data_IF_591573996904
#
_entry.id   IF_591573996904
#
_cell.length_a   1.000
_cell.length_b   1.000
_cell.length_c   1.000
_cell.angle_alpha   90.00
_cell.angle_beta   90.00
_cell.angle_gamma   90.00
#
_symmetry.space_group_name_H-M   'P 1'
#
loop_
_entity.id
_entity.type
_entity.pdbx_description
1 polymer ?
#
# COMPACT_ATOMS: atom_id res chain seq x y z
N UNK A 1 1.23 -13.40 -12.79
CA UNK A 1 2.64 -13.11 -12.45
C UNK A 1 2.73 -12.89 -10.70
N UNK A 2 3.68 -13.39 -10.64
CA UNK A 2 4.27 -13.90 -9.36
C UNK A 2 4.69 -12.21 -8.18
N UNK A 3 3.88 -12.08 -7.18
CA UNK A 3 3.90 -11.34 -6.02
C UNK A 3 5.55 -11.55 -5.01
N UNK A 4 6.58 -10.34 -5.33
CA UNK A 4 7.76 -10.80 -4.33
C UNK A 4 8.13 -10.10 -3.95
N UNK A 5 8.41 -10.26 -2.23
CA UNK A 5 8.85 -9.11 -0.99
C UNK A 5 10.32 -8.99 -1.47
N UNK A 6 11.04 -8.31 -1.82
CA UNK A 6 12.60 -8.48 -1.31
C UNK A 6 12.76 -6.61 -0.32
N UNK A 7 13.90 -7.17 0.04
CA UNK A 7 14.92 -6.66 1.39
C UNK A 7 16.53 -6.36 0.93
N UNK A 8 16.10 -5.07 0.84
CA UNK A 8 17.79 -4.69 0.31
C UNK A 8 18.40 -4.70 -1.34
N UNK A 9 17.34 -3.71 -1.74
CA UNK A 9 17.61 -3.95 -3.26
C UNK A 9 18.89 -3.43 -4.05
N UNK A 10 19.55 -2.49 -3.19
CA UNK A 10 21.15 -2.12 -3.90
C UNK A 10 22.43 -3.71 -3.97
N UNK A 11 21.41 -5.07 -3.39
CA UNK A 11 21.96 -6.16 -3.44
C UNK A 11 21.74 -7.26 -4.73
N UNK A 12 20.88 -6.79 -4.64
CA UNK A 12 19.77 -7.26 -5.55
C UNK A 12 20.02 -6.94 -7.50
N UNK A 13 19.81 -5.40 -7.32
CA UNK A 13 20.14 -5.36 -9.12
C UNK A 13 21.61 -4.82 -9.25
N UNK A 14 21.39 -4.39 -10.75
CA UNK A 14 23.07 -4.05 -11.50
C UNK A 14 23.73 -2.87 -10.75
N UNK A 15 24.62 -2.83 -10.64
CA UNK A 15 25.39 -1.26 -10.05
C UNK A 15 24.92 -0.33 -10.70
N UNK A 16 24.58 -0.66 -12.50
CA UNK A 16 24.14 0.40 -13.10
C UNK A 16 22.97 1.11 -12.98
N UNK A 17 21.77 -0.16 -12.16
CA UNK A 17 20.68 0.70 -12.49
C UNK A 17 20.68 1.51 -10.51
N UNK A 18 21.77 1.68 -10.05
CA UNK A 18 22.13 2.64 -8.54
C UNK A 18 21.51 3.75 -8.63
N UNK A 19 22.31 4.21 -9.55
CA UNK A 19 21.76 5.90 -9.48
C UNK A 19 20.44 6.11 -9.81
N UNK A 20 19.51 5.40 -10.50
CA UNK A 20 18.23 5.61 -10.62
C UNK A 20 17.21 5.14 -9.46
N UNK A 21 17.77 3.89 -8.67
CA UNK A 21 17.15 4.00 -7.34
C UNK A 21 17.37 4.98 -6.50
N UNK A 22 19.01 5.64 -6.27
CA UNK A 22 19.24 6.64 -5.54
C UNK A 22 18.02 7.81 -5.69
N UNK A 23 17.78 8.26 -6.97
CA UNK A 23 17.13 9.29 -6.86
C UNK A 23 15.59 9.50 -6.69
N UNK A 24 15.34 8.03 -7.52
CA UNK A 24 13.80 7.52 -6.28
C UNK A 24 13.35 8.06 -4.91
N UNK A 25 14.88 7.13 -4.11
CA UNK A 25 14.85 7.66 -2.74
C UNK A 25 14.97 8.70 -2.60
N UNK A 26 15.46 10.03 -3.17
CA UNK A 26 15.69 11.62 -2.44
C UNK A 26 14.07 11.51 -3.22
N UNK A 27 13.59 11.39 -4.49
CA UNK A 27 12.36 11.91 -4.21
C UNK A 27 11.00 11.30 -3.10
N UNK A 28 11.30 9.89 -2.83
CA UNK A 28 10.91 9.27 -1.40
C UNK A 28 10.73 9.91 -0.32
N UNK A 29 12.15 10.87 -0.26
CA UNK A 29 12.74 11.36 1.48
C UNK A 29 11.93 12.62 0.97
N UNK A 30 11.70 13.70 -0.12
CA UNK A 30 10.95 14.74 -0.34
C UNK A 30 9.52 14.55 0.27
N UNK A 31 9.10 13.85 0.48
CA UNK A 31 7.52 13.79 0.69
C UNK A 31 7.67 13.27 1.96
N UNK A 32 7.94 12.35 2.38
CA UNK A 32 8.58 11.88 3.81
C UNK A 32 8.98 13.22 4.86
N UNK A 33 9.20 13.93 4.10
CA UNK A 33 10.02 15.53 4.81
C UNK A 33 8.93 16.41 5.35
N UNK A 34 7.80 16.41 4.39
CA UNK A 34 6.62 17.02 4.19
C UNK A 34 5.48 16.50 5.09
N UNK A 35 5.86 15.14 5.68
CA UNK A 35 4.92 14.65 6.59
C UNK A 35 6.05 14.58 8.01
N UNK A 36 6.98 15.36 8.26
CA UNK A 36 7.91 15.38 9.64
C UNK A 36 8.03 13.75 9.84
N UNK A 37 8.76 13.27 8.52
CA UNK A 37 9.04 11.49 9.33
C UNK A 37 10.49 11.55 8.79
N UNK A 38 11.15 10.24 9.36
CA UNK A 38 12.35 10.11 9.10
C UNK A 38 12.77 9.49 7.46
N UNK A 39 13.74 10.65 6.75
CA UNK A 39 14.36 9.93 5.60
C UNK A 39 14.56 8.22 5.96
N UNK A 40 14.07 7.78 4.54
CA UNK A 40 15.07 6.46 4.42
C UNK A 40 16.26 6.46 3.68
N UNK A 41 17.08 5.85 4.15
CA UNK A 41 18.26 5.18 3.87
C UNK A 41 18.41 3.90 3.40
N UNK A 42 18.39 3.11 2.00
CA UNK A 42 18.68 2.01 1.52
C UNK A 42 19.88 1.95 2.03
N UNK A 43 20.18 0.58 2.61
CA UNK A 43 21.62 -0.65 2.89
C UNK A 43 22.46 -0.70 1.60
N UNK A 44 23.50 -0.17 1.63
CA UNK A 44 24.17 -0.51 0.22
C UNK A 44 24.59 -1.78 0.85
N UNK A 45 24.81 -2.65 1.50
CA UNK A 45 24.87 -3.62 2.28
C UNK A 45 24.16 -4.36 3.30
N UNK A 46 23.53 -5.45 2.73
CA UNK A 46 22.37 -5.97 3.52
C UNK A 46 22.66 -7.61 3.27
N UNK A 47 21.78 -8.26 4.53
CA UNK A 47 21.36 -9.96 4.00
C UNK A 47 19.83 -9.51 2.85
N UNK A 48 20.23 -9.96 1.40
CA UNK A 48 19.28 -10.11 1.05
C UNK A 48 18.42 -11.10 1.36
N UNK A 49 16.96 -10.59 1.62
CA UNK A 49 15.64 -11.78 0.78
C UNK A 49 14.73 -11.62 0.00
N UNK A 50 14.46 -12.61 -0.75
CA UNK A 50 13.32 -12.87 -1.57
C UNK A 50 12.31 -14.31 -1.17
N UNK A 51 11.10 -13.65 -1.26
CA UNK A 51 9.95 -14.59 -1.83
C UNK A 51 8.99 -14.69 -2.30
N UNK A 52 8.83 -15.77 -2.52
CA UNK A 52 7.05 -15.52 -3.47
C UNK A 52 6.12 -15.60 -2.76
N UNK A 53 5.15 -14.97 -2.95
CA UNK A 53 3.72 -15.15 -2.10
C UNK A 53 2.55 -15.95 -2.65
N UNK A 54 1.33 -15.89 -1.96
CA UNK A 54 0.85 -16.91 -2.61
C UNK A 54 -0.34 -16.29 -3.91
N UNK A 55 0.75 -15.67 -5.07
CA UNK A 55 0.48 -15.23 -6.46
C UNK A 55 -0.56 -14.21 -6.37
N UNK A 56 -0.68 -13.74 -7.22
CA UNK A 56 -1.46 -12.24 -7.68
C UNK A 56 -3.28 -12.20 -6.99
N UNK A 57 -3.81 -13.03 -7.21
CA UNK A 57 -4.92 -13.95 -6.73
C UNK A 57 -4.76 -14.05 -5.57
N UNK A 58 -4.03 -14.66 -4.48
CA UNK A 58 -4.18 -14.53 -3.25
C UNK A 58 -4.33 -13.26 -2.57
N UNK A 59 -3.27 -12.64 -3.10
CA UNK A 59 -3.17 -11.24 -2.55
C UNK A 59 -4.43 -10.21 -2.42
N UNK A 60 -5.43 -11.00 -3.90
CA UNK A 60 -6.97 -10.39 -3.80
C UNK A 60 -7.88 -11.24 -2.86
N UNK A 61 -7.52 -12.07 -2.40
CA UNK A 61 -8.00 -12.62 -1.44
C UNK A 61 -7.63 -12.32 0.21
N UNK A 62 -6.78 -11.75 0.23
CA UNK A 62 -5.66 -11.04 1.48
C UNK A 62 -6.89 -9.87 1.44
N UNK A 63 -7.07 -9.18 0.45
CA UNK A 63 -7.26 -7.85 0.53
C UNK A 63 -9.04 -7.66 0.85
N UNK A 64 -9.83 -8.86 -0.15
CA UNK A 64 -10.64 -8.87 0.28
C UNK A 64 -10.99 -9.74 2.47
N UNK A 65 -10.57 -10.77 2.30
CA UNK A 65 -10.96 -10.55 3.92
C UNK A 65 -10.91 -9.44 5.07
N UNK A 66 -9.57 -8.69 4.38
CA UNK A 66 -9.47 -7.29 5.48
C UNK A 66 -10.70 -6.45 5.07
N UNK A 67 -11.51 -6.26 4.15
CA UNK A 67 -12.77 -5.36 3.88
C UNK A 67 -13.21 -6.03 4.57
N UNK A 68 -13.44 -6.91 4.71
CA UNK A 68 -14.77 -7.91 5.83
C UNK A 68 -14.65 -7.49 7.25
N UNK A 69 -13.32 -7.46 7.21
CA UNK A 69 -13.13 -7.74 9.09
C UNK A 69 -13.12 -6.32 8.91
N UNK A 70 -12.48 -5.13 8.51
CA UNK A 70 -13.13 -3.70 8.71
C UNK A 70 -14.55 -3.42 8.82
N UNK A 71 -15.60 -4.00 8.01
CA UNK A 71 -16.91 -3.83 8.16
C UNK A 71 -17.49 -4.19 9.17
N UNK A 72 -16.72 -5.19 9.82
CA UNK A 72 -17.07 -5.96 10.94
C UNK A 72 -18.40 -7.29 10.20
N UNK A 73 -18.29 -7.44 8.84
CA UNK A 73 -18.89 -8.58 8.51
C UNK A 73 -19.02 -9.40 8.55
N UNK A 74 -19.68 -10.38 8.40
CA UNK A 74 -19.49 -12.38 8.37
C UNK A 74 -18.78 -12.79 7.24
N UNK A 75 -17.84 -13.47 7.04
CA UNK A 75 -16.65 -13.73 5.96
C UNK A 75 -18.00 -14.74 5.40
N UNK A 76 -18.01 -14.92 3.79
CA UNK A 76 -18.80 -15.81 3.33
C UNK A 76 -17.80 -17.10 3.53
N UNK A 77 -18.24 -18.13 4.08
CA UNK A 77 -17.39 -19.15 3.83
C UNK A 77 -18.25 -20.39 3.68
N UNK A 78 -18.08 -20.89 2.69
CA UNK A 78 -16.99 -21.43 2.08
C UNK A 78 -16.65 -19.98 1.08
N UNK A 79 -15.01 -19.56 1.31
CA UNK A 79 -14.44 -18.44 0.19
C UNK A 79 -15.36 -19.10 -1.30
N UNK A 80 -15.84 -18.55 -1.92
CA UNK A 80 -16.62 -19.26 -3.40
C UNK A 80 -15.26 -19.04 -3.77
N UNK A 81 -14.64 -20.27 -4.33
CA UNK A 81 -13.41 -20.07 -5.38
C UNK A 81 -13.76 -19.63 -6.60
N UNK A 82 -14.84 -19.00 -6.92
CA UNK A 82 -15.98 -18.59 -8.89
C UNK A 82 -16.13 -17.16 -8.39
N UNK A 83 -15.55 -16.04 -7.22
CA UNK A 83 -16.04 -15.14 -7.04
C UNK A 83 -14.71 -14.18 -7.28
N UNK A 84 -14.56 -13.81 -8.42
CA UNK A 84 -13.29 -12.69 -8.32
C UNK A 84 -13.68 -11.83 -7.88
N UNK A 85 -12.15 -12.03 -6.32
CA UNK A 85 -11.92 -11.22 -4.91
C UNK A 85 -11.80 -9.40 -5.70
N UNK A 86 -11.65 -9.46 -6.88
CA UNK A 86 -11.36 -7.85 -7.19
C UNK A 86 -12.59 -7.14 -7.40
N UNK A 87 -13.98 -7.70 -7.98
CA UNK A 87 -14.97 -7.35 -7.81
C UNK A 87 -16.05 -7.50 -6.89
N UNK A 88 -15.30 -7.78 -5.30
CA UNK A 88 -15.87 -8.32 -4.23
C UNK A 88 -17.33 -6.61 -3.86
N UNK A 89 -17.84 -6.58 -3.59
CA UNK A 89 -19.12 -5.35 -3.07
C UNK A 89 -18.15 -4.44 -1.65
N UNK A 90 -17.72 -5.48 -1.08
CA UNK A 90 -16.74 -5.18 0.38
C UNK A 90 -15.77 -4.07 -0.04
N UNK A 91 -15.47 -4.69 -1.04
CA UNK A 91 -13.57 -4.32 -1.16
C UNK A 91 -13.68 -2.90 -1.84
N UNK A 92 -14.67 -2.83 -2.83
CA UNK A 92 -14.95 -1.70 -4.08
C UNK A 92 -15.52 -0.73 -2.86
N UNK A 93 -16.67 -1.41 -2.17
CA UNK A 93 -17.05 -0.03 -0.98
C UNK A 93 -15.53 0.87 -0.12
N UNK A 94 -14.81 -0.20 0.13
CA UNK A 94 -13.49 -0.27 0.94
C UNK A 94 -12.83 1.18 0.51
N UNK A 95 -12.43 0.84 -0.92
CA UNK A 95 -11.74 1.73 -1.97
C UNK A 95 -12.64 3.12 -2.28
N UNK A 96 -14.10 3.18 -2.49
CA UNK A 96 -14.55 4.19 -2.56
C UNK A 96 -14.90 5.57 -1.63
N UNK A 97 -14.43 4.39 -0.37
CA UNK A 97 -14.45 4.96 0.92
C UNK A 97 -13.29 5.92 1.14
N UNK A 98 -12.08 5.30 0.59
CA UNK A 98 -10.55 5.99 0.75
C UNK A 98 -10.62 7.13 -0.67
N UNK A 99 -11.15 6.55 -1.58
CA UNK A 99 -11.23 7.76 -2.85
C UNK A 99 -12.25 9.02 -2.23
N UNK A 100 -12.74 8.90 -0.94
CA UNK A 100 -14.01 10.08 -1.31
C UNK A 100 -14.97 10.00 -2.17
N UNK A 101 -15.27 8.86 -2.71
CA UNK A 101 -16.52 8.62 -3.80
C UNK A 101 -17.66 9.35 -3.22
N UNK A 102 -17.42 8.76 -1.47
CA UNK A 102 -19.03 8.29 -0.62
C UNK A 102 -18.87 9.63 0.25
N UNK A 103 -18.77 10.96 -0.22
CA UNK A 103 -18.37 12.03 0.83
C UNK A 103 -19.62 13.05 -0.46
N UNK A 104 -21.03 13.10 0.14
CA UNK A 104 -21.76 14.09 0.20
C UNK A 104 -21.42 15.58 0.53
N UNK A 105 -22.04 16.80 0.14
CA UNK A 105 -21.18 17.81 0.62
C UNK A 105 -21.19 18.40 1.43
N UNK A 106 -22.33 17.73 2.67
CA UNK A 106 -22.43 17.21 4.24
C UNK A 106 -20.96 17.29 4.98
N UNK A 107 -20.14 16.29 4.36
CA UNK A 107 -19.25 15.30 4.90
C UNK A 107 -17.85 16.35 4.76
N UNK A 108 -17.99 17.53 3.45
CA UNK A 108 -16.76 18.44 3.33
C UNK A 108 -16.83 19.85 4.70
N UNK A 109 -17.91 19.66 5.36
CA UNK A 109 -18.32 20.87 6.28
C UNK A 109 -17.92 20.64 7.69
N UNK A 110 -18.04 19.12 7.73
CA UNK A 110 -18.27 18.75 9.29
C UNK A 110 -16.19 17.62 9.87
N UNK A 111 -15.60 17.92 8.66
CA UNK A 111 -14.02 17.64 8.48
C UNK A 111 -14.49 15.57 8.17
N UNK A 112 -14.21 15.26 7.82
CA UNK A 112 -13.91 13.79 7.81
C UNK A 112 -13.66 13.23 9.02
N UNK A 113 -14.43 12.69 9.69
CA UNK A 113 -13.83 11.36 10.79
C UNK A 113 -13.22 10.37 10.31
N UNK A 114 -11.60 11.01 10.90
CA UNK A 114 -10.35 9.96 10.75
C UNK A 114 -11.22 8.52 10.79
N UNK A 115 -11.73 7.98 9.42
CA UNK A 115 -12.24 6.49 9.69
C UNK A 115 -11.35 5.61 10.19
N UNK A 116 -11.48 4.74 10.87
CA UNK A 116 -10.89 3.91 11.95
C UNK A 116 -10.42 2.49 11.41
N UNK A 117 -10.42 3.13 9.86
CA UNK A 117 -9.75 1.91 8.31
C UNK A 117 -8.23 1.44 8.50
N UNK A 118 -8.60 0.25 8.94
CA UNK A 118 -7.28 -0.66 9.57
C UNK A 118 -6.24 -0.71 8.77
N UNK A 119 -6.61 -1.12 7.15
CA UNK A 119 -5.71 -1.69 5.90
C UNK A 119 -5.76 -0.81 4.89
N UNK A 120 -5.83 0.29 5.09
CA UNK A 120 -5.33 1.23 3.71
C UNK A 120 -3.99 1.13 3.17
N UNK A 121 -2.82 0.33 4.17
CA UNK A 121 -1.58 0.05 3.60
C UNK A 121 -1.73 -1.28 2.68
N UNK A 122 -2.87 -2.16 3.12
CA UNK A 122 -3.16 -3.41 2.29
C UNK A 122 -3.91 -3.49 1.30
N UNK A 123 -5.01 -2.97 1.41
CA UNK A 123 -6.46 -2.69 0.43
C UNK A 123 -5.81 -1.55 -0.67
N UNK A 124 -5.53 -0.51 -0.52
CA UNK A 124 -5.37 0.75 -1.60
C UNK A 124 -4.19 0.86 -2.21
N UNK A 125 -2.92 0.45 -1.50
CA UNK A 125 -1.59 0.49 -1.53
C UNK A 125 -1.43 -0.30 -2.96
N UNK A 126 -0.95 0.31 -4.26
CA UNK A 126 -0.39 -0.51 -5.38
C UNK A 126 0.22 -1.72 -4.33
N UNK A 127 -0.11 -3.04 -5.38
CA UNK A 127 0.83 -4.12 -5.54
C UNK A 127 2.18 -4.46 -6.33
N UNK A 128 2.46 -3.89 -7.04
CA UNK A 128 3.56 -3.44 -8.04
C UNK A 128 4.50 -2.32 -7.86
N UNK A 129 4.01 -1.27 -7.53
CA UNK A 129 4.95 -0.16 -7.05
C UNK A 129 4.52 0.85 -5.62
N UNK A 130 5.04 1.74 -5.34
CA UNK A 130 5.45 2.57 -3.99
C UNK A 130 6.35 1.71 -3.29
N UNK A 131 6.41 2.24 -1.88
CA UNK A 131 7.02 1.93 -0.53
C UNK A 131 6.69 1.43 0.44
N UNK A 132 6.94 0.46 1.05
CA UNK A 132 6.72 -0.13 2.35
C UNK A 132 8.48 0.55 3.23
N UNK A 133 8.19 1.16 4.10
CA UNK A 133 9.84 1.56 4.88
C UNK A 133 9.56 1.12 6.31
N UNK A 134 10.56 0.96 7.01
CA UNK A 134 10.67 0.22 8.58
C UNK A 134 10.14 1.51 9.39
N UNK A 135 9.27 1.98 9.35
CA UNK A 135 8.78 2.97 10.14
C UNK A 135 7.24 3.30 10.30
N UNK A 136 6.94 4.10 11.70
CA UNK A 136 5.40 3.80 11.49
C UNK A 136 5.11 4.81 10.88
N UNK A 137 3.79 4.80 10.43
CA UNK A 137 2.81 5.15 9.63
C UNK A 137 1.36 5.06 10.06
N UNK A 138 0.70 6.82 11.02
CA UNK A 138 -0.41 6.99 11.11
C UNK A 138 -1.67 6.93 9.82
N UNK A 139 -1.10 6.73 8.95
CA UNK A 139 -2.33 6.51 7.62
C UNK A 139 -1.12 6.30 6.11
N UNK A 140 -1.90 6.05 5.34
CA UNK A 140 -1.09 6.02 3.85
C UNK A 140 -0.90 6.79 3.43
N UNK A 141 0.32 7.89 3.28
CA UNK A 141 0.40 9.04 2.39
C UNK A 141 0.20 8.86 1.19
N UNK A 142 -0.20 9.99 0.60
CA UNK A 142 -1.05 9.86 -1.18
C UNK A 142 -0.53 11.06 -1.15
N UNK A 143 0.90 10.88 -2.59
CA UNK A 143 1.62 11.85 -3.35
C UNK A 143 0.94 12.05 -4.21
N UNK A 144 0.64 13.90 -5.08
CA UNK A 144 -0.54 13.80 -5.57
C UNK A 144 0.24 14.14 -6.93
N UNK A 145 1.58 14.09 -7.07
CA UNK A 145 2.45 14.18 -8.46
C UNK A 145 3.46 12.98 -8.84
N UNK A 146 3.94 12.71 -9.38
CA UNK A 146 4.45 11.28 -10.20
C UNK A 146 6.04 11.42 -9.34
N UNK A 147 6.30 12.32 -8.96
CA UNK A 147 7.62 11.82 -7.95
C UNK A 147 7.64 10.70 -7.53
N UNK A 148 6.97 9.53 -6.65
CA UNK A 148 6.88 8.56 -5.90
C UNK A 148 6.01 7.81 -6.89
N UNK A 149 7.11 6.45 -7.49
CA UNK A 149 6.17 5.76 -7.96
C UNK A 149 4.74 4.83 -7.38
N UNK A 150 3.67 4.39 -7.83
CA UNK A 150 2.19 4.01 -7.38
C UNK A 150 1.94 4.98 -6.71
N UNK A 151 2.61 6.28 -6.56
CA UNK A 151 2.11 7.84 -5.49
C UNK A 151 1.37 7.58 -4.11
N UNK A 152 2.06 6.18 -3.66
CA UNK A 152 1.61 5.90 -2.34
C UNK A 152 2.82 5.61 -1.64
N UNK A 153 2.78 6.13 -0.28
CA UNK A 153 3.72 5.66 1.06
C UNK A 153 3.25 5.16 2.00
N UNK A 154 3.70 3.71 2.66
CA UNK A 154 3.27 3.61 4.03
C UNK A 154 3.44 2.01 4.02
N UNK A 155 3.93 1.92 5.98
CA UNK A 155 4.05 0.33 6.02
C UNK A 155 2.73 0.08 7.00
N UNK A 156 2.48 -1.15 6.86
CA UNK A 156 1.58 -2.02 7.70
C UNK A 156 1.89 -0.93 8.85
N UNK A 157 0.12 -0.69 10.15
CA UNK A 157 0.11 0.06 10.95
C UNK A 157 -0.10 -1.65 11.97
#
# INVERSE_FOLDING_TARGET
MGLALAVGIFTQIDPEEHADWRDCFERLNEALAERGLRPHQEPEESDSWDGEMIGYSGLHDVRRLAAYIDTGSRWPYPATRDLDASTDSHLEAYVDAVNGKTGGWLHKLLGRPKSARRFDHLIVHSDAEGFYLPQDFDDVIIVSDDRVAGGMIGSAP
#
